data_IF_745495682118
#
_entry.id   IF_745495682118
#
_cell.length_a   1.000
_cell.length_b   1.000
_cell.length_c   1.000
_cell.angle_alpha   90.00
_cell.angle_beta   90.00
_cell.angle_gamma   90.00
#
_symmetry.space_group_name_H-M   'P 1'
#
loop_
_entity.id
_entity.type
_entity.pdbx_description
1 polymer ?
#
# COMPACT_ATOMS: atom_id res chain seq x y z
N UNK A 1 -20.59 -8.63 0.72
CA UNK A 1 -21.40 -7.17 0.07
C UNK A 1 -21.16 -7.31 -1.03
N UNK A 2 -22.22 -7.59 -1.97
CA UNK A 2 -21.98 -7.53 -3.61
C UNK A 2 -21.58 -5.98 -3.89
N UNK A 3 -22.11 -5.22 -3.44
CA UNK A 3 -22.21 -3.29 -3.46
C UNK A 3 -21.52 -2.60 -2.48
N UNK A 4 -20.67 -1.31 -2.80
CA UNK A 4 -20.03 -0.48 -1.76
C UNK A 4 -20.40 0.90 -2.67
N UNK A 5 -20.35 1.82 -1.48
CA UNK A 5 -20.75 3.07 -2.28
C UNK A 5 -19.32 3.70 -2.92
N UNK A 6 -19.24 4.95 -3.89
CA UNK A 6 -18.17 5.43 -4.01
C UNK A 6 -17.73 5.93 -2.88
N UNK A 7 -18.45 7.06 -2.33
CA UNK A 7 -18.25 7.49 -1.14
C UNK A 7 -18.20 6.89 -0.12
N UNK A 8 -16.83 6.61 0.54
CA UNK A 8 -17.57 6.18 2.09
C UNK A 8 -16.59 6.55 2.47
N UNK A 9 -16.45 6.69 4.08
CA UNK A 9 -15.44 7.60 4.65
C UNK A 9 -14.08 6.79 5.16
N UNK A 10 -13.02 7.18 5.39
CA UNK A 10 -11.75 6.20 5.54
C UNK A 10 -11.81 5.61 7.27
N UNK A 11 -11.23 5.26 7.43
CA UNK A 11 -11.16 4.54 8.63
C UNK A 11 -10.46 5.04 9.64
N UNK A 12 -10.94 5.57 11.05
CA UNK A 12 -10.61 6.64 11.94
C UNK A 12 -9.55 6.19 12.06
N UNK A 13 -8.72 7.10 13.19
CA UNK A 13 -7.45 6.63 14.10
C UNK A 13 -7.07 5.51 14.52
N UNK A 14 -8.52 4.93 15.93
CA UNK A 14 -8.54 3.89 16.57
C UNK A 14 -8.40 2.49 15.83
N UNK A 15 -8.90 2.95 14.49
CA UNK A 15 -8.89 2.07 13.70
C UNK A 15 -7.94 1.56 12.95
N UNK A 16 -6.50 2.00 12.64
CA UNK A 16 -5.49 1.94 12.09
C UNK A 16 -4.43 1.29 13.41
N UNK A 17 -3.58 0.83 12.56
CA UNK A 17 -2.21 -0.15 13.74
C UNK A 17 -1.08 0.41 12.54
N UNK A 18 -0.28 0.11 13.47
CA UNK A 18 0.86 0.27 12.48
C UNK A 18 1.38 -0.83 11.50
N UNK A 19 2.05 -0.30 10.37
CA UNK A 19 2.37 -1.53 9.35
C UNK A 19 3.47 -2.40 9.98
N UNK A 20 2.99 -3.23 10.24
CA UNK A 20 4.27 -4.20 10.42
C UNK A 20 4.37 -5.76 9.65
N UNK A 21 3.38 -5.77 8.75
CA UNK A 21 3.59 -6.92 8.05
C UNK A 21 4.37 -6.43 7.14
N UNK A 22 5.42 -7.43 6.20
CA UNK A 22 5.71 -6.96 4.80
C UNK A 22 4.80 -7.06 3.65
N UNK A 23 5.07 -6.76 2.42
CA UNK A 23 4.12 -7.20 1.02
C UNK A 23 5.36 -7.66 0.01
N UNK A 24 5.51 -8.56 -0.43
CA UNK A 24 6.88 -9.05 -1.35
C UNK A 24 6.21 -9.08 -2.04
N UNK A 25 6.76 -8.14 -3.21
CA UNK A 25 7.07 -7.65 -4.57
C UNK A 25 7.40 -8.21 -5.44
N UNK A 26 8.76 -9.45 -5.24
CA UNK A 26 9.41 -9.73 -5.74
C UNK A 26 10.20 -9.41 -6.66
N UNK A 27 10.66 -7.90 -6.47
CA UNK A 27 11.56 -7.37 -7.09
C UNK A 27 12.76 -7.08 -6.11
N UNK A 28 14.09 -7.89 -6.58
CA UNK A 28 15.11 -7.52 -5.46
C UNK A 28 15.85 -6.17 -5.31
N UNK A 29 15.19 -5.07 -6.34
CA UNK A 29 15.25 -3.62 -5.88
C UNK A 29 14.19 -2.80 -5.09
N UNK A 30 12.66 -3.34 -5.05
CA UNK A 30 12.14 -3.27 -4.11
C UNK A 30 12.69 -3.46 -2.98
N UNK A 31 11.94 -5.13 -3.13
CA UNK A 31 12.00 -5.85 -1.80
C UNK A 31 13.22 -5.10 -0.44
N UNK A 32 14.51 -5.51 -1.19
CA UNK A 32 15.66 -5.00 -0.10
C UNK A 32 16.08 -3.57 -0.06
N UNK A 33 15.92 -2.18 -0.94
CA UNK A 33 16.19 -0.94 -0.85
C UNK A 33 14.97 -0.41 -0.33
N UNK A 34 13.30 -0.88 -0.78
CA UNK A 34 12.59 0.30 -0.44
C UNK A 34 11.41 -0.75 0.07
N UNK A 35 11.31 -1.58 1.26
CA UNK A 35 10.56 -2.50 1.50
C UNK A 35 9.34 -1.96 1.62
N UNK A 36 7.94 -2.20 1.48
CA UNK A 36 6.58 -2.13 1.28
C UNK A 36 6.28 -2.76 2.39
N UNK A 37 5.01 -2.20 3.12
CA UNK A 37 4.85 -3.23 4.07
C UNK A 37 2.73 -2.92 3.67
N UNK A 38 2.14 -4.15 4.38
CA UNK A 38 0.79 -4.26 4.09
C UNK A 38 -0.01 -2.95 4.70
N UNK A 39 -0.57 -1.92 4.09
CA UNK A 39 -1.27 -1.09 4.57
C UNK A 39 -0.65 0.23 4.03
N UNK A 40 0.85 0.35 3.78
CA UNK A 40 1.56 1.02 3.24
C UNK A 40 1.23 1.39 2.08
N UNK A 41 1.24 2.94 1.70
CA UNK A 41 0.66 3.31 0.11
C UNK A 41 2.36 4.22 -0.27
N UNK A 42 2.73 3.29 -1.49
CA UNK A 42 3.97 3.63 -1.90
C UNK A 42 3.91 3.95 -3.15
N UNK A 43 4.05 6.01 -3.55
CA UNK A 43 4.24 6.12 -4.60
C UNK A 43 5.24 5.71 -5.23
N UNK A 44 4.73 4.84 -6.61
CA UNK A 44 5.63 4.92 -8.00
C UNK A 44 5.79 6.01 -9.12
N UNK A 45 6.51 6.43 -9.26
CA UNK A 45 6.50 7.82 -10.37
C UNK A 45 7.60 7.01 -10.90
N UNK A 46 7.81 7.95 -12.51
CA UNK A 46 8.57 7.55 -13.93
C UNK A 46 8.09 8.11 -15.12
N UNK A 47 8.99 8.47 -15.93
CA UNK A 47 8.58 8.78 -17.55
C UNK A 47 8.02 7.61 -18.05
N UNK A 48 7.59 8.21 -19.34
CA UNK A 48 7.09 6.85 -20.07
C UNK A 48 8.45 6.05 -20.44
N UNK A 49 8.06 4.58 -20.42
CA UNK A 49 8.56 3.62 -20.57
C UNK A 49 10.10 3.33 -19.77
N UNK A 50 9.51 3.51 -18.33
CA UNK A 50 10.44 3.15 -17.30
C UNK A 50 9.78 2.66 -16.22
#
# INVERSE_FOLDING_TARGET
>A
SEYRLIESPAPGIISRRSVYEPLQTGLIAIDSMIPIGRGQRELIIGDRQT
#
